data_IF_585027659374
#
_entry.id   IF_585027659374
#
_cell.length_a   1.000
_cell.length_b   1.000
_cell.length_c   1.000
_cell.angle_alpha   90.00
_cell.angle_beta   90.00
_cell.angle_gamma   90.00
#
_symmetry.space_group_name_H-M   'P 1'
#
loop_
_entity.id
_entity.type
_entity.pdbx_description
1 polymer ?
#
# COMPACT_ATOMS: atom_id res chain seq x y z
N UNK A 1 25.36 -71.91 -10.15
CA UNK A 1 24.28 -70.89 -9.73
C UNK A 1 25.04 -69.85 -9.79
N UNK A 2 23.56 -69.18 -10.07
CA UNK A 2 23.94 -67.52 -10.62
C UNK A 2 23.23 -66.70 -9.50
N UNK A 3 23.65 -65.95 -8.36
CA UNK A 3 22.67 -65.06 -7.83
C UNK A 3 22.41 -64.03 -8.38
N UNK A 4 21.36 -63.23 -8.40
CA UNK A 4 21.05 -62.07 -8.96
C UNK A 4 20.99 -60.50 -7.76
N UNK A 5 21.87 -59.78 -7.98
CA UNK A 5 22.35 -58.91 -7.46
C UNK A 5 20.10 -57.68 -7.12
N UNK A 6 20.10 -57.36 -6.26
CA UNK A 6 19.37 -56.77 -5.97
C UNK A 6 19.90 -55.45 -5.83
N UNK A 7 19.24 -54.63 -6.92
CA UNK A 7 19.16 -53.36 -6.74
C UNK A 7 18.08 -52.48 -6.05
N UNK A 8 18.37 -51.80 -4.81
CA UNK A 8 17.73 -51.06 -3.92
C UNK A 8 17.74 -49.54 -4.67
N UNK A 9 16.20 -49.18 -5.26
CA UNK A 9 16.05 -47.82 -5.87
C UNK A 9 15.58 -46.96 -4.28
N UNK A 10 16.55 -45.71 -4.75
CA UNK A 10 16.36 -44.99 -3.24
C UNK A 10 15.47 -43.82 -4.22
N UNK A 11 14.14 -43.61 -3.64
CA UNK A 11 13.09 -42.92 -4.05
C UNK A 11 13.21 -41.66 -3.16
N UNK A 12 13.88 -40.39 -3.53
CA UNK A 12 14.29 -39.24 -3.03
C UNK A 12 12.58 -38.69 -3.10
N UNK A 13 12.05 -38.43 -1.91
CA UNK A 13 11.05 -37.61 -1.71
C UNK A 13 11.47 -36.55 -1.98
N UNK A 14 10.98 -35.60 -2.36
CA UNK A 14 10.82 -33.76 -3.18
C UNK A 14 9.45 -33.57 -2.03
N UNK A 15 9.93 -33.02 -0.90
CA UNK A 15 9.07 -32.49 -0.25
C UNK A 15 8.76 -30.91 -0.56
N UNK A 16 8.00 -30.86 -1.34
CA UNK A 16 7.60 -28.83 -2.29
C UNK A 16 6.81 -28.74 -0.58
N UNK A 17 7.78 -27.90 0.15
CA UNK A 17 7.12 -26.89 0.85
C UNK A 17 5.74 -25.78 0.19
N UNK A 18 4.70 -26.28 0.22
CA UNK A 18 3.13 -25.10 -0.35
C UNK A 18 3.39 -23.90 0.56
N UNK A 19 3.91 -23.35 0.52
CA UNK A 19 3.81 -21.86 1.25
C UNK A 19 2.28 -21.77 1.12
N UNK A 20 1.59 -21.89 2.09
CA UNK A 20 -0.02 -21.66 2.17
C UNK A 20 0.39 -20.66 2.66
N UNK A 21 0.10 -19.19 1.90
CA UNK A 21 0.01 -18.15 1.49
C UNK A 21 -1.60 -18.18 2.54
N UNK A 22 -1.45 -17.72 4.19
CA UNK A 22 -2.30 -17.78 5.27
C UNK A 22 -2.50 -15.68 4.97
N UNK A 23 -3.42 -15.82 4.18
CA UNK A 23 -3.89 -14.13 4.17
C UNK A 23 -3.79 -13.98 5.44
N UNK A 24 -3.61 -12.68 6.39
CA UNK A 24 -3.95 -12.62 7.61
C UNK A 24 -5.10 -11.94 7.06
N UNK A 25 -6.18 -11.88 7.81
CA UNK A 25 -7.33 -11.72 8.13
C UNK A 25 -7.38 -10.40 8.97
N UNK A 26 -7.81 -9.26 7.42
CA UNK A 26 -8.51 -7.79 8.25
C UNK A 26 -8.71 -7.79 9.24
N UNK A 27 -8.35 -7.23 10.60
CA UNK A 27 -9.09 -7.62 11.63
C UNK A 27 -9.29 -5.32 11.52
N UNK A 28 -10.28 -5.33 12.72
CA UNK A 28 -10.42 -3.76 12.75
C UNK A 28 -9.62 -3.38 14.36
N UNK A 29 -9.12 -2.48 14.66
CA UNK A 29 -8.06 -1.92 15.81
C UNK A 29 -9.37 -2.29 16.89
N UNK A 30 -10.49 -1.62 16.75
CA UNK A 30 -11.66 -1.85 17.79
C UNK A 30 -11.89 -3.24 17.80
N UNK A 31 -11.54 -4.70 17.44
CA UNK A 31 -11.60 -5.68 17.88
C UNK A 31 -10.43 -6.01 18.84
N UNK A 32 -9.55 -5.34 18.97
CA UNK A 32 -7.37 -5.69 19.39
C UNK A 32 -8.14 -5.94 20.82
N UNK A 33 -7.35 -7.14 20.95
CA UNK A 33 -7.32 -7.92 22.65
C UNK A 33 -7.01 -6.90 23.32
N UNK A 34 -7.02 -7.13 24.84
CA UNK A 34 -5.96 -6.58 25.51
C UNK A 34 -4.23 -7.01 25.20
N UNK A 35 -3.63 -6.12 25.03
CA UNK A 35 -2.11 -6.23 25.34
C UNK A 35 -1.48 -6.60 23.65
N UNK A 36 -2.47 -6.59 22.91
CA UNK A 36 -2.28 -6.31 21.20
C UNK A 36 -1.92 -5.17 20.83
N UNK A 37 -0.99 -4.63 20.37
CA UNK A 37 -0.77 -3.40 19.10
C UNK A 37 -1.32 -3.00 18.41
N UNK A 38 -1.99 -2.17 18.61
CA UNK A 38 -3.03 -1.43 17.34
C UNK A 38 -2.53 -0.87 16.44
N UNK A 39 -2.82 -0.93 14.81
CA UNK A 39 -2.47 -0.43 14.41
C UNK A 39 -2.98 0.19 13.06
N UNK A 40 -2.98 1.76 13.26
CA UNK A 40 -4.16 1.95 11.67
C UNK A 40 -3.06 2.41 10.35
N UNK A 41 -3.30 1.88 9.39
CA UNK A 41 -2.47 1.94 8.45
C UNK A 41 -3.00 2.25 6.96
N UNK A 42 -2.11 3.17 6.13
CA UNK A 42 -2.66 3.25 4.87
C UNK A 42 -2.52 2.33 3.75
N UNK A 43 -3.08 2.15 3.33
CA UNK A 43 -3.42 0.78 2.17
C UNK A 43 -2.04 0.99 1.63
N UNK A 44 -1.43 2.08 1.42
CA UNK A 44 0.03 2.15 0.12
C UNK A 44 0.93 1.31 0.88
N UNK A 45 0.98 0.82 2.05
CA UNK A 45 2.02 0.24 2.56
C UNK A 45 1.70 -1.21 2.87
N UNK A 46 0.62 -1.64 3.05
CA UNK A 46 0.19 -2.48 2.81
C UNK A 46 1.05 -3.96 2.84
N UNK A 47 1.02 -4.16 1.64
CA UNK A 47 1.91 -5.51 1.16
C UNK A 47 3.51 -5.63 1.65
N UNK A 48 4.29 -4.40 1.77
CA UNK A 48 5.27 -4.59 2.88
C UNK A 48 5.00 -5.14 4.27
N UNK A 49 4.03 -4.42 4.95
CA UNK A 49 4.46 -3.78 6.35
C UNK A 49 3.39 -5.85 6.30
N UNK A 50 2.42 -6.62 6.01
CA UNK A 50 1.83 -7.83 5.81
C UNK A 50 3.16 -8.54 5.54
N UNK A 51 4.22 -8.55 4.97
CA UNK A 51 5.20 -9.10 4.38
C UNK A 51 6.01 -9.49 5.90
N UNK A 52 6.37 -8.66 6.60
CA UNK A 52 7.08 -8.45 7.63
C UNK A 52 6.50 -8.82 9.22
N UNK A 53 5.17 -8.62 9.39
CA UNK A 53 4.35 -8.03 10.09
C UNK A 53 4.99 -9.78 11.32
N UNK A 54 4.88 -11.07 11.17
CA UNK A 54 5.42 -12.03 12.14
C UNK A 54 6.93 -11.32 12.76
N UNK A 55 7.45 -11.05 11.81
CA UNK A 55 9.05 -10.96 12.22
C UNK A 55 8.52 -9.55 13.20
N UNK A 56 8.06 -8.48 13.00
CA UNK A 56 7.45 -7.39 13.90
C UNK A 56 7.41 -7.96 15.21
N UNK A 57 5.89 -8.73 15.17
CA UNK A 57 4.91 -9.45 16.41
C UNK A 57 6.57 -9.88 17.35
N UNK A 58 7.33 -10.79 16.73
CA UNK A 58 8.50 -11.69 17.44
C UNK A 58 9.19 -10.70 17.76
N UNK A 59 10.19 -9.37 17.33
CA UNK A 59 11.02 -8.97 17.76
C UNK A 59 10.11 -7.63 18.92
N UNK A 60 9.05 -7.16 18.81
CA UNK A 60 8.58 -6.84 20.01
C UNK A 60 7.93 -7.70 20.94
N UNK A 61 7.83 -8.74 20.89
CA UNK A 61 7.04 -9.82 21.90
C UNK A 61 5.44 -9.69 22.08
N UNK A 62 4.93 -9.17 21.37
CA UNK A 62 3.51 -8.82 21.15
C UNK A 62 2.61 -8.90 20.06
N UNK A 63 1.75 -9.74 19.75
CA UNK A 63 0.29 -9.61 18.43
C UNK A 63 0.50 -8.12 18.02
N UNK A 64 0.38 -7.65 16.63
CA UNK A 64 -0.03 -6.77 16.15
C UNK A 64 -1.45 -6.92 15.26
N UNK A 65 -2.31 -5.68 15.39
CA UNK A 65 -3.30 -5.50 15.11
C UNK A 65 -3.59 -4.73 14.11
N UNK A 66 -3.72 -4.63 12.75
CA UNK A 66 -3.02 -3.85 12.01
C UNK A 66 -4.78 -3.57 10.72
N UNK A 67 -5.36 -2.36 10.77
CA UNK A 67 -6.35 -1.94 10.18
C UNK A 67 -5.86 -1.20 8.66
N UNK A 68 -6.27 -1.54 7.69
CA UNK A 68 -6.05 -0.66 6.60
C UNK A 68 -7.10 -0.14 5.94
N UNK A 69 -6.32 0.83 5.85
CA UNK A 69 -7.62 2.22 4.71
C UNK A 69 -6.88 3.17 4.14
N UNK A 70 -7.91 3.83 3.98
CA UNK A 70 -8.07 4.82 3.54
C UNK A 70 -7.47 6.53 4.26
N UNK A 71 -6.30 6.95 4.42
CA UNK A 71 -5.44 8.00 4.81
C UNK A 71 -6.37 8.86 5.41
N UNK A 72 -6.96 9.75 4.07
CA UNK A 72 -7.85 11.12 4.28
C UNK A 72 -9.07 10.72 4.36
N UNK A 73 -9.25 9.63 4.57
CA UNK A 73 -11.22 9.04 4.99
C UNK A 73 -11.11 8.25 5.86
N UNK A 74 -11.47 7.31 5.82
CA UNK A 74 -12.02 6.59 6.98
C UNK A 74 -11.08 6.39 8.31
N UNK A 75 -9.59 6.06 8.01
CA UNK A 75 -8.80 6.42 9.12
C UNK A 75 -8.20 7.41 9.66
N UNK A 76 -8.72 8.51 9.05
CA UNK A 76 -9.01 10.63 9.62
C UNK A 76 -9.93 10.22 10.70
N UNK A 77 -11.39 10.01 10.20
CA UNK A 77 -12.07 10.07 10.48
C UNK A 77 -12.52 9.49 12.00
N UNK A 78 -12.13 7.71 11.89
CA UNK A 78 -11.81 7.40 12.91
C UNK A 78 -11.11 7.63 14.14
N UNK A 79 -9.67 8.18 13.40
CA UNK A 79 -8.74 8.70 14.92
C UNK A 79 -9.52 9.66 15.36
N UNK A 80 -10.22 10.98 14.50
CA UNK A 80 -10.78 12.04 14.87
C UNK A 80 -11.87 12.14 15.91
N UNK A 81 -12.68 10.44 15.75
CA UNK A 81 -13.98 10.20 16.36
C UNK A 81 -13.31 9.36 17.36
N UNK A 82 -12.16 9.43 17.77
CA UNK A 82 -11.60 8.95 19.46
C UNK A 82 -11.04 7.39 19.16
N UNK A 83 -10.50 7.00 18.11
CA UNK A 83 -10.38 5.51 17.82
C UNK A 83 -8.90 5.36 18.65
N UNK A 84 -8.93 4.38 19.83
CA UNK A 84 -7.38 4.52 20.28
C UNK A 84 -6.69 3.61 19.33
N UNK A 85 -5.26 3.59 19.34
CA UNK A 85 -4.35 3.36 18.67
C UNK A 85 -3.09 3.48 18.97
N UNK A 86 -2.18 2.50 18.97
CA UNK A 86 -0.67 2.44 19.05
C UNK A 86 0.03 3.31 18.68
N UNK A 87 0.26 2.75 17.36
CA UNK A 87 0.80 3.77 16.15
C UNK A 87 -0.24 3.49 14.85
N UNK A 88 0.24 5.10 14.29
CA UNK A 88 -0.42 5.40 13.02
C UNK A 88 0.35 5.37 12.05
N UNK A 89 0.20 4.64 10.48
CA UNK A 89 1.17 4.40 9.48
C UNK A 89 0.50 5.69 8.59
N UNK A 90 0.23 6.48 8.16
CA UNK A 90 -0.38 7.47 7.68
C UNK A 90 0.49 8.65 6.66
N UNK A 91 -0.04 9.67 6.13
CA UNK A 91 0.54 10.25 5.35
C UNK A 91 0.69 11.93 6.07
N UNK A 92 1.71 12.66 5.76
CA UNK A 92 1.89 14.00 6.60
C UNK A 92 1.29 14.82 6.88
N UNK A 93 0.10 15.16 5.69
CA UNK A 93 -1.46 16.20 5.36
C UNK A 93 -2.02 15.31 6.46
N UNK A 94 -2.15 14.34 6.75
CA UNK A 94 -3.30 13.47 7.43
C UNK A 94 -3.25 13.84 8.85
N UNK A 95 -1.36 13.70 9.00
CA UNK A 95 -0.78 14.01 10.48
C UNK A 95 -0.47 15.41 11.03
N UNK A 96 -0.55 16.03 9.83
CA UNK A 96 -1.00 17.70 10.73
C UNK A 96 -1.96 17.80 11.37
N UNK A 97 -3.33 17.44 10.35
CA UNK A 97 -4.63 17.54 10.72
C UNK A 97 -4.96 16.92 12.36
N UNK A 98 -4.58 15.41 12.20
CA UNK A 98 -4.77 15.04 13.54
C UNK A 98 -3.86 14.99 14.55
N UNK A 99 -2.55 15.70 14.09
CA UNK A 99 -1.61 16.36 15.20
C UNK A 99 -2.15 17.62 16.16
N UNK A 100 -2.77 18.62 15.06
CA UNK A 100 -3.84 19.76 15.42
C UNK A 100 -4.81 19.28 16.59
N UNK A 101 -5.31 17.87 16.10
CA UNK A 101 -6.50 17.53 16.71
C UNK A 101 -6.37 16.87 18.31
N UNK A 102 -4.62 17.29 18.75
CA UNK A 102 -3.83 16.53 19.83
C UNK A 102 -4.27 14.81 19.80
N UNK A 103 -4.50 14.18 19.09
CA UNK A 103 -4.42 12.95 18.70
C UNK A 103 -3.20 12.04 18.78
N UNK A 104 -2.16 12.97 18.09
CA UNK A 104 -0.37 11.94 18.18
C UNK A 104 0.68 12.63 19.07
N UNK A 105 1.32 11.76 19.43
CA UNK A 105 2.68 12.45 19.92
C UNK A 105 3.60 13.05 19.33
N UNK A 106 4.25 13.90 19.71
CA UNK A 106 5.49 14.22 19.37
C UNK A 106 6.34 13.52 18.69
N UNK A 107 6.82 13.43 17.29
CA UNK A 107 7.29 13.12 16.79
C UNK A 107 6.43 12.18 15.90
N UNK A 108 7.57 12.19 14.16
CA UNK A 108 6.80 11.85 12.85
C UNK A 108 8.34 11.36 12.67
N UNK A 109 8.18 10.02 12.11
CA UNK A 109 9.27 9.12 11.40
C UNK A 109 8.97 8.49 10.12
N UNK A 110 9.29 9.15 8.89
CA UNK A 110 9.39 8.50 7.58
C UNK A 110 9.38 7.22 7.50
N UNK A 111 8.42 6.29 7.20
CA UNK A 111 9.56 4.83 6.47
C UNK A 111 9.24 4.45 5.44
N UNK A 112 8.67 5.12 4.25
CA UNK A 112 8.79 5.01 3.10
C UNK A 112 8.43 6.14 1.68
N UNK A 113 9.15 6.23 1.14
CA UNK A 113 8.28 6.71 -0.69
C UNK A 113 7.64 6.14 -1.68
N UNK A 114 7.02 6.38 -1.64
CA UNK A 114 6.18 5.51 -3.03
C UNK A 114 5.60 6.56 -4.25
N UNK A 115 6.31 6.33 -5.58
CA UNK A 115 5.80 6.41 -6.60
C UNK A 115 4.60 6.20 -7.09
N UNK A 116 3.31 7.20 -7.36
CA UNK A 116 1.99 7.23 -8.02
C UNK A 116 2.55 6.10 -9.69
N UNK A 117 1.67 5.08 -9.83
CA UNK A 117 1.51 4.58 -11.13
C UNK A 117 0.23 4.49 -11.91
N UNK A 118 0.35 4.17 -13.02
CA UNK A 118 -0.51 3.59 -13.98
C UNK A 118 -0.93 2.12 -13.87
N UNK A 119 -2.03 1.68 -14.02
CA UNK A 119 -2.40 0.41 -14.66
C UNK A 119 -3.46 0.41 -15.14
N UNK A 120 -3.42 -0.86 -15.92
CA UNK A 120 -3.79 -0.97 -17.17
C UNK A 120 -5.35 -1.86 -16.49
N UNK A 121 -6.72 -1.95 -16.91
CA UNK A 121 -7.38 -2.67 -16.96
C UNK A 121 -7.81 -3.35 -17.94
N UNK A 122 -8.52 -4.28 -18.66
CA UNK A 122 -8.45 -4.30 -20.17
C UNK A 122 -7.66 -4.35 -21.48
N UNK A 123 -7.56 -4.08 -22.86
CA UNK A 123 -6.82 -4.38 -23.83
C UNK A 123 -6.54 -3.08 -24.47
N UNK A 124 -5.03 -2.19 -24.47
CA UNK A 124 -5.04 -1.54 -25.32
C UNK A 124 -3.44 -1.67 -25.41
N UNK A 125 -3.28 -2.22 -26.89
CA UNK A 125 -2.05 -2.35 -27.68
C UNK A 125 -0.73 -1.35 -27.77
N UNK A 126 -0.19 -1.11 -27.90
CA UNK A 126 0.77 0.09 -27.45
C UNK A 126 -0.07 1.69 -26.96
N UNK A 127 -0.92 1.48 -25.51
CA UNK A 127 -0.65 2.52 -24.79
C UNK A 127 0.56 2.42 -23.97
N UNK A 128 1.05 3.89 -24.58
CA UNK A 128 1.80 4.80 -23.77
C UNK A 128 1.82 5.54 -22.74
N UNK A 129 2.40 5.92 -21.69
CA UNK A 129 2.25 7.10 -20.46
C UNK A 129 3.81 7.45 -20.40
N UNK A 130 4.69 7.74 -21.50
CA UNK A 130 6.07 8.07 -20.96
C UNK A 130 6.10 9.68 -21.41
N UNK A 131 5.00 10.47 -21.68
CA UNK A 131 5.20 11.91 -22.28
C UNK A 131 3.77 12.56 -22.00
N UNK A 132 3.67 13.81 -21.53
CA UNK A 132 2.52 14.46 -21.36
C UNK A 132 1.01 14.35 -21.93
N UNK A 133 1.86 13.91 -23.45
CA UNK A 133 0.72 14.18 -24.74
C UNK A 133 0.51 12.43 -24.50
N UNK A 134 1.40 11.61 -24.21
CA UNK A 134 1.14 10.26 -24.11
C UNK A 134 -0.32 9.95 -23.25
N UNK A 135 0.19 10.67 -21.74
CA UNK A 135 -0.83 10.52 -20.64
C UNK A 135 -2.17 10.62 -21.42
N UNK A 136 -2.16 12.20 -21.77
CA UNK A 136 -3.24 13.08 -21.99
C UNK A 136 -4.42 12.34 -23.02
N UNK A 137 -3.41 11.69 -24.16
CA UNK A 137 -4.40 10.40 -25.02
C UNK A 137 -4.82 9.66 -24.45
N UNK A 138 -4.29 8.97 -23.80
CA UNK A 138 -3.95 7.62 -22.74
C UNK A 138 -5.27 7.22 -21.89
N UNK A 139 -5.62 8.85 -20.97
CA UNK A 139 -6.62 9.50 -20.23
C UNK A 139 -7.98 9.85 -21.07
N UNK A 140 -7.91 10.70 -22.16
CA UNK A 140 -8.99 10.77 -23.30
C UNK A 140 -9.64 9.95 -23.55
N UNK A 141 -8.93 8.80 -24.00
CA UNK A 141 -9.20 7.57 -24.88
C UNK A 141 -9.56 6.45 -24.04
N UNK A 142 -9.47 6.15 -22.72
CA UNK A 142 -10.06 5.17 -21.84
C UNK A 142 -11.47 5.45 -21.52
N UNK A 143 -12.39 4.28 -21.86
CA UNK A 143 -13.43 3.74 -20.83
C UNK A 143 -13.68 4.41 -19.67
N UNK A 144 -12.79 4.22 -18.96
CA UNK A 144 -12.94 5.01 -17.36
C UNK A 144 -11.31 5.19 -16.77
N UNK A 145 -11.25 6.09 -15.99
CA UNK A 145 -10.11 6.60 -15.15
C UNK A 145 -10.77 6.16 -13.26
N UNK A 146 -10.01 5.47 -12.81
CA UNK A 146 -10.30 4.91 -11.45
C UNK A 146 -8.86 5.63 -10.61
N UNK A 147 -9.52 6.04 -9.58
CA UNK A 147 -8.11 6.46 -8.17
C UNK A 147 -9.30 6.55 -6.99
N UNK A 148 -8.88 5.98 -6.13
CA UNK A 148 -9.35 6.35 -4.93
C UNK A 148 -9.45 8.15 -4.41
N UNK A 149 -10.66 8.37 -3.80
CA UNK A 149 -10.79 9.84 -3.98
C UNK A 149 -10.19 10.44 -2.39
N UNK A 150 -10.35 9.77 -1.53
CA UNK A 150 -9.30 10.11 -0.28
C UNK A 150 -8.31 9.45 -0.23
N UNK A 151 -7.58 8.46 -1.61
CA UNK A 151 -6.49 7.74 -1.64
C UNK A 151 -4.90 8.77 -1.39
N UNK A 152 -3.58 7.62 -1.44
CA UNK A 152 -2.79 8.58 -1.33
C UNK A 152 -1.98 9.19 -2.09
N UNK A 153 -2.64 8.57 -3.36
CA UNK A 153 -2.45 8.81 -4.60
C UNK A 153 -3.31 10.61 -5.56
N UNK A 154 -4.11 11.14 -4.65
CA UNK A 154 -4.97 11.96 -4.99
C UNK A 154 -4.36 13.39 -5.54
N UNK A 155 -3.07 13.47 -4.50
CA UNK A 155 -2.32 15.12 -4.91
C UNK A 155 -1.88 14.50 -6.16
N UNK A 156 -1.32 13.78 -6.82
CA UNK A 156 -0.78 13.38 -8.30
C UNK A 156 -1.47 13.74 -8.74
N UNK A 157 -3.03 12.92 -8.62
CA UNK A 157 -4.19 12.62 -9.73
C UNK A 157 -4.76 13.76 -9.72
N UNK A 158 -4.71 15.22 -9.19
CA UNK A 158 -5.35 16.40 -9.12
C UNK A 158 -4.08 16.76 -10.14
N UNK A 159 -2.88 16.79 -9.74
CA UNK A 159 -2.13 17.82 -10.74
C UNK A 159 -2.07 16.87 -12.14
N UNK A 160 -2.13 15.80 -12.05
CA UNK A 160 -2.72 15.36 -13.88
C UNK A 160 -3.51 16.07 -14.62
N UNK A 161 -4.65 16.07 -13.92
CA UNK A 161 -6.01 16.51 -14.18
C UNK A 161 -5.93 18.15 -14.70
N UNK A 162 -5.18 18.88 -13.65
CA UNK A 162 -4.80 20.23 -13.67
C UNK A 162 -4.43 20.19 -14.92
N UNK A 163 -2.67 19.75 -14.64
CA UNK A 163 -1.65 20.17 -15.82
C UNK A 163 -2.35 19.79 -17.41
N UNK A 164 -3.07 18.61 -17.75
CA UNK A 164 -3.28 18.20 -18.82
C UNK A 164 -4.49 18.83 -19.11
N UNK A 165 -5.50 19.47 -18.52
CA UNK A 165 -6.80 20.13 -18.13
C UNK A 165 -7.60 19.18 -19.06
N UNK A 166 -7.67 18.19 -17.96
CA UNK A 166 -8.57 16.72 -18.33
C UNK A 166 -9.55 17.10 -17.14
N UNK A 167 -9.81 17.78 -16.05
CA UNK A 167 -11.20 17.70 -15.53
C UNK A 167 -12.29 18.11 -16.24
N UNK A 168 -13.38 17.36 -16.22
CA UNK A 168 -14.92 17.11 -17.13
C UNK A 168 -14.44 16.21 -18.51
N UNK A 169 -13.48 16.25 -18.57
CA UNK A 169 -12.90 15.49 -20.41
C UNK A 169 -12.83 14.37 -20.34
N UNK A 170 -12.72 13.65 -19.21
CA UNK A 170 -12.33 12.03 -18.52
C UNK A 170 -13.68 11.30 -18.45
N UNK A 171 -13.90 10.09 -18.24
CA UNK A 171 -14.93 9.34 -18.08
C UNK A 171 -14.29 8.81 -16.46
N UNK A 172 -14.90 9.82 -15.34
CA UNK A 172 -14.35 9.56 -14.03
C UNK A 172 -15.44 8.86 -13.25
N UNK A 173 -14.28 7.20 -13.67
CA UNK A 173 -15.00 6.37 -12.01
C UNK A 173 -14.74 6.22 -10.65
N UNK A 174 -13.86 7.14 -10.12
CA UNK A 174 -13.36 7.50 -8.72
C UNK A 174 -14.37 6.77 -7.75
N UNK A 175 -15.25 7.26 -7.83
CA UNK A 175 -16.49 6.98 -7.29
C UNK A 175 -17.69 6.26 -7.17
N UNK A 176 -17.19 5.00 -8.68
CA UNK A 176 -17.93 4.31 -9.07
C UNK A 176 -17.67 2.42 -8.09
N UNK A 177 -18.90 1.96 -7.16
CA UNK A 177 -18.73 0.66 -6.71
C UNK A 177 -18.34 -0.56 -8.28
N UNK A 178 -17.42 -1.07 -7.56
CA UNK A 178 -16.54 -2.40 -8.19
C UNK A 178 -15.83 -1.65 -10.00
N UNK A 179 -15.99 -3.08 -10.41
CA UNK A 179 -15.28 -2.40 -12.05
C UNK A 179 -16.59 -1.94 -12.79
N UNK A 180 -15.91 -1.24 -13.88
CA UNK A 180 -16.83 -0.72 -14.81
C UNK A 180 -16.16 -1.91 -16.21
N UNK A 181 -17.59 -1.86 -16.40
CA UNK A 181 -17.71 -2.98 -17.64
C UNK A 181 -17.04 -2.95 -18.65
N UNK A 182 -15.83 -3.60 -19.02
CA UNK A 182 -15.67 -3.33 -20.55
C UNK A 182 -15.89 -4.21 -22.13
N UNK A 183 -15.96 -3.85 -23.08
CA UNK A 183 -16.18 -4.25 -24.05
C UNK A 183 -14.82 -4.72 -24.74
N UNK A 184 -14.80 -5.08 -25.66
CA UNK A 184 -13.87 -5.67 -26.26
C UNK A 184 -12.86 -4.53 -27.56
N UNK A 185 -11.63 -4.45 -27.12
CA UNK A 185 -10.73 -2.84 -27.33
C UNK A 185 -10.73 -1.96 -26.12
N UNK A 186 -11.86 -1.96 -25.12
CA UNK A 186 -12.24 -0.53 -24.21
C UNK A 186 -10.70 -1.26 -23.13
N UNK A 187 -10.22 -0.10 -22.41
CA UNK A 187 -9.70 -0.28 -21.40
C UNK A 187 -9.98 0.87 -20.52
N UNK A 188 -9.65 0.59 -18.82
CA UNK A 188 -9.34 1.53 -17.83
C UNK A 188 -8.42 1.43 -17.34
N UNK A 189 -7.68 3.25 -17.00
CA UNK A 189 -6.98 3.44 -16.19
C UNK A 189 -6.90 3.37 -15.20
N UNK A 190 -6.15 3.17 -14.33
CA UNK A 190 -6.01 2.93 -12.60
C UNK A 190 -4.87 3.59 -12.57
N UNK A 191 -4.75 5.22 -11.63
CA UNK A 191 -4.06 5.78 -10.82
C UNK A 191 -4.08 5.56 -9.70
N UNK A 192 -3.30 4.67 -9.09
CA UNK A 192 -2.60 4.57 -7.53
C UNK A 192 -1.32 4.57 -7.27
N UNK A 193 -1.06 3.99 -6.09
CA UNK A 193 0.46 3.90 -5.54
C UNK A 193 0.83 2.86 -6.23
N UNK A 194 2.21 2.69 -6.47
CA UNK A 194 2.87 1.60 -7.27
C UNK A 194 2.53 0.36 -6.41
N UNK A 195 3.05 0.06 -5.18
CA UNK A 195 2.61 -0.72 -4.21
C UNK A 195 1.09 -1.48 -4.30
N UNK A 196 0.40 -0.61 -4.67
CA UNK A 196 -1.19 -1.51 -5.07
C UNK A 196 -1.13 -1.76 -6.29
N UNK A 197 -0.26 -1.43 -7.74
CA UNK A 197 -0.61 -1.71 -8.44
C UNK A 197 -0.07 -3.09 -8.57
N UNK A 198 1.49 -3.39 -8.41
CA UNK A 198 2.60 -4.37 -8.40
C UNK A 198 1.86 -5.52 -7.76
N UNK A 199 1.02 -5.60 -7.09
CA UNK A 199 0.37 -6.80 -6.15
C UNK A 199 -1.06 -7.50 -6.85
N UNK A 200 -1.67 -6.39 -7.43
CA UNK A 200 -2.94 -6.28 -8.52
C UNK A 200 -2.90 -7.42 -9.54
N UNK A 201 -2.85 -8.08 -9.68
CA UNK A 201 -2.91 -9.41 -11.09
C UNK A 201 -4.59 -8.65 -12.30
N UNK A 202 -5.45 -7.80 -11.58
CA UNK A 202 -6.30 -7.21 -12.51
C UNK A 202 -5.93 -6.61 -13.36
N UNK A 203 -4.71 -5.75 -13.39
CA UNK A 203 -4.08 -4.48 -13.61
C UNK A 203 -2.73 -5.12 -13.99
N UNK A 204 -2.20 -4.41 -15.69
CA UNK A 204 -1.00 -4.77 -16.08
C UNK A 204 -0.28 -3.35 -15.49
N UNK A 205 0.81 -3.03 -14.84
CA UNK A 205 1.67 -1.94 -14.74
C UNK A 205 2.07 -1.07 -15.97
N UNK A 206 1.86 -0.45 -16.13
CA UNK A 206 2.81 0.62 -17.01
C UNK A 206 3.62 1.71 -16.73
N UNK A 207 4.08 1.48 -15.40
CA UNK A 207 4.82 2.21 -15.02
C UNK A 207 4.84 3.33 -13.88
N UNK A 208 5.49 4.28 -13.52
CA UNK A 208 5.18 5.29 -12.40
C UNK A 208 4.73 6.15 -13.25
N UNK A 209 4.12 7.24 -12.94
CA UNK A 209 4.02 8.87 -13.08
C UNK A 209 5.18 9.41 -13.54
N UNK A 210 4.82 10.17 -15.16
CA UNK A 210 6.24 10.85 -15.11
C UNK A 210 6.53 11.94 -14.24
N UNK A 211 8.10 12.28 -14.04
CA UNK A 211 8.05 13.17 -12.98
C UNK A 211 7.87 14.26 -12.91
N UNK A 212 7.66 14.91 -14.23
CA UNK A 212 6.68 16.03 -14.52
C UNK A 212 5.07 16.45 -13.59
N UNK A 213 4.82 15.31 -13.53
CA UNK A 213 3.25 15.09 -13.03
C UNK A 213 3.42 14.35 -11.74
N UNK A 214 4.34 13.69 -11.47
CA UNK A 214 4.80 13.03 -9.99
C UNK A 214 4.51 14.03 -8.67
N UNK A 215 3.46 13.13 -7.76
CA UNK A 215 4.07 14.01 -6.18
C UNK A 215 4.59 12.48 -5.69
N UNK A 216 5.43 12.16 -4.98
CA UNK A 216 5.54 11.22 -4.65
C UNK A 216 5.08 10.98 -2.98
N UNK A 217 4.50 9.98 -3.04
CA UNK A 217 3.92 9.48 -1.41
C UNK A 217 4.85 9.40 -0.41
N UNK A 218 4.98 10.60 0.23
CA UNK A 218 5.69 9.78 1.73
C UNK A 218 4.73 9.07 2.56
N UNK A 219 5.00 8.37 3.50
CA UNK A 219 4.39 7.48 4.47
C UNK A 219 5.24 7.56 6.09
N UNK A 220 4.42 7.87 6.99
CA UNK A 220 4.90 8.13 8.17
C UNK A 220 4.16 7.54 9.24
N UNK A 221 5.07 7.52 10.38
CA UNK A 221 4.55 6.82 11.48
C UNK A 221 4.28 7.20 12.57
N UNK A 222 3.79 7.70 13.28
CA UNK A 222 3.32 8.22 14.67
C UNK A 222 2.64 7.30 15.68
N UNK A 223 2.89 7.88 16.72
CA UNK A 223 2.89 7.47 18.28
C UNK A 223 1.05 8.07 18.70
N UNK A 224 0.44 6.99 18.68
CA UNK A 224 -1.05 8.08 19.36
C UNK A 224 -0.98 8.49 20.82
N UNK A 225 -1.51 9.04 21.06
CA UNK A 225 -1.33 10.58 22.30
C UNK A 225 -1.49 9.45 23.63
N UNK A 226 -3.14 8.70 23.02
CA UNK A 226 -3.28 7.85 24.30
C UNK A 226 -3.09 6.14 24.11
N UNK A 227 -1.58 6.00 23.21
CA UNK A 227 -1.17 4.45 23.55
C UNK A 227 -1.42 4.09 24.52
N UNK A 228 -1.81 3.00 24.64
CA UNK A 228 -1.54 2.33 26.20
C UNK A 228 -0.21 1.64 26.49
N UNK A 229 0.54 1.45 25.17
CA UNK A 229 1.93 1.01 25.27
C UNK A 229 2.56 1.55 24.09
N UNK A 230 3.10 3.00 24.89
CA UNK A 230 3.98 3.68 23.91
C UNK A 230 5.25 3.15 23.98
N UNK A 231 5.84 2.01 24.86
CA UNK A 231 6.90 1.22 24.40
C UNK A 231 6.78 0.53 23.22
N UNK A 232 6.03 -0.48 23.63
CA UNK A 232 5.75 -1.53 21.92
C UNK A 232 5.78 -0.64 20.91
N UNK A 233 4.96 0.54 20.75
CA UNK A 233 4.66 1.58 19.76
C UNK A 233 5.85 1.95 19.24
N UNK A 234 6.93 2.47 20.18
CA UNK A 234 8.58 2.61 19.72
C UNK A 234 8.93 1.70 19.42
N UNK A 235 8.78 0.79 19.96
CA UNK A 235 9.62 -0.59 19.60
C UNK A 235 8.98 -0.95 17.75
N UNK A 236 7.91 -0.74 17.60
CA UNK A 236 7.02 -1.10 16.40
C UNK A 236 8.27 -0.25 15.14
N UNK A 237 8.00 0.99 15.12
CA UNK A 237 8.14 1.69 14.43
C UNK A 237 9.64 1.58 13.87
N UNK A 238 10.48 2.05 15.31
CA UNK A 238 12.07 1.23 15.11
C UNK A 238 12.50 0.16 14.56
N UNK A 239 11.67 -0.79 14.58
CA UNK A 239 11.79 -2.41 13.54
C UNK A 239 11.42 -2.30 12.35
N UNK A 240 10.62 -0.62 12.20
CA UNK A 240 9.94 -1.12 10.58
C UNK A 240 10.68 -0.10 10.09
N UNK A 241 11.48 0.99 10.56
CA UNK A 241 13.19 1.88 10.01
C UNK A 241 14.17 1.15 10.12
N UNK A 242 14.45 -0.35 10.57
CA UNK A 242 15.53 -1.12 10.42
C UNK A 242 15.35 -1.74 9.14
N UNK A 243 16.35 -2.36 8.85
CA UNK A 243 16.76 -3.23 7.63
C UNK A 243 15.74 -4.16 7.21
N UNK A 244 15.14 -4.85 8.31
CA UNK A 244 14.15 -6.11 8.39
C UNK A 244 12.90 -5.88 6.92
N UNK A 245 12.70 -4.39 6.20
CA UNK A 245 11.56 -4.08 5.60
C UNK A 245 12.04 -3.88 4.07
N UNK A 246 13.42 -3.48 4.43
CA UNK A 246 13.92 -3.39 3.33
C UNK A 246 13.54 -3.90 1.85
N UNK A 247 13.79 -5.20 2.05
CA UNK A 247 13.29 -6.34 1.43
C UNK A 247 12.07 -6.03 0.61
N UNK A 248 10.98 -5.85 1.46
CA UNK A 248 9.23 -6.25 1.36
C UNK A 248 9.16 -4.47 0.56
N UNK A 249 10.13 -3.39 0.97
CA UNK A 249 9.56 -2.15 0.23
C UNK A 249 10.03 -2.02 -1.37
N UNK A 250 11.25 -2.76 -1.59
CA UNK A 250 11.89 -2.73 -2.42
C UNK A 250 10.60 -3.51 -3.57
N UNK A 251 10.61 -4.72 -3.36
CA UNK A 251 9.51 -5.44 -3.71
C UNK A 251 8.16 -5.17 -4.38
N UNK A 252 7.57 -3.97 -3.34
CA UNK A 252 6.34 -3.09 -4.29
C UNK A 252 6.52 -2.09 -4.71
N UNK A 253 7.89 -1.59 -5.24
CA UNK A 253 8.44 -0.58 -5.89
C UNK A 253 8.52 0.34 -5.06
N UNK A 254 8.93 0.66 -3.47
CA UNK A 254 8.80 1.71 -2.33
C UNK A 254 10.40 1.63 -1.97
N UNK A 255 10.95 2.78 -1.65
CA UNK A 255 11.74 3.55 -1.44
C UNK A 255 11.63 3.48 0.45
N UNK A 256 12.97 2.87 1.01
CA UNK A 256 12.95 3.42 1.78
C UNK A 256 13.10 5.30 2.87
N UNK A 257 12.43 5.72 3.57
CA UNK A 257 12.11 6.73 4.11
C UNK A 257 13.40 7.11 4.62
N UNK A 258 13.76 8.56 4.42
CA UNK A 258 15.31 9.21 5.55
C UNK A 258 14.86 9.00 6.87
N UNK A 259 15.93 8.49 6.98
CA UNK A 259 16.31 7.88 8.87
C UNK A 259 16.87 9.19 9.31
N UNK A 260 16.80 10.63 8.38
CA UNK A 260 17.85 11.73 9.13
C UNK A 260 16.66 12.95 9.39
N UNK A 261 15.18 12.68 9.58
CA UNK A 261 14.26 13.55 10.01
C UNK A 261 13.61 13.03 11.60
#
# INVERSE_FOLDING_TARGET
MRVPALVLATAAILSFAVHADAQIAERKVADAKPGEVRVLATAAIKEPLNAVLKQAEAAIGKSIVVEYGSARGNLKDEILKGQGFEVAILLPDVDDEIQAAGKIAPGRFELARVPVAFGLRGTAPNLGVSSLAAVKSAMLRAKSVKYAPTGAALPTVKKILTTLELAGKIHDSSTAQGAVPLAGGEYEINIYPLSEIIPNKALKNLGAVIPELQLPIIIEATVGKSASDAKSAGALIAFLRGPAIDGALKEYGMEKGDSRK
#
